data_IF_483078601781
#
_entry.id   IF_483078601781
#
_cell.length_a   1.000
_cell.length_b   1.000
_cell.length_c   1.000
_cell.angle_alpha   90.00
_cell.angle_beta   90.00
_cell.angle_gamma   90.00
#
_symmetry.space_group_name_H-M   'P 1'
#
loop_
_entity.id
_entity.type
_entity.pdbx_description
1 polymer ?
#
# COMPACT_ATOMS: atom_id res chain seq x y z
N UNK A 1 9.01 13.61 5.39
CA UNK A 1 8.10 14.41 6.53
C UNK A 1 7.55 13.02 7.68
N UNK A 2 6.54 12.33 6.23
CA UNK A 2 6.25 11.24 7.70
C UNK A 2 7.59 9.93 8.69
N UNK A 3 8.46 10.19 7.93
CA UNK A 3 9.20 9.41 8.78
C UNK A 3 9.76 9.96 10.20
N UNK A 4 9.73 11.81 10.09
CA UNK A 4 9.36 12.49 11.10
C UNK A 4 8.52 12.42 12.01
N UNK A 5 7.42 12.25 11.90
CA UNK A 5 6.19 12.66 12.96
C UNK A 5 5.46 11.56 13.08
N UNK A 6 5.30 10.13 12.27
CA UNK A 6 4.87 9.10 12.32
C UNK A 6 4.64 8.68 13.98
N UNK A 7 5.95 8.81 14.54
CA UNK A 7 5.87 8.18 15.78
C UNK A 7 4.76 9.62 16.82
N UNK A 8 4.52 10.63 16.60
CA UNK A 8 3.72 11.53 17.29
C UNK A 8 2.14 11.64 16.75
N UNK A 9 2.07 11.63 15.63
CA UNK A 9 0.61 11.65 15.21
C UNK A 9 0.53 10.89 14.06
N UNK A 10 -0.86 10.66 13.51
CA UNK A 10 -0.99 9.79 12.66
C UNK A 10 -1.26 10.69 11.50
N UNK A 11 0.11 10.75 10.40
CA UNK A 11 -0.17 11.50 9.24
C UNK A 11 -1.05 10.58 8.19
N UNK A 12 -1.94 11.71 7.76
CA UNK A 12 -2.75 11.28 6.79
C UNK A 12 -1.60 11.14 5.47
N UNK A 13 -2.06 10.13 4.42
CA UNK A 13 -1.18 9.64 3.13
C UNK A 13 -1.94 10.73 2.01
N UNK A 14 -1.24 10.52 1.36
CA UNK A 14 -1.39 11.32 -0.28
C UNK A 14 -2.83 10.60 -0.61
N UNK A 15 -3.57 11.27 0.12
CA UNK A 15 -4.75 11.30 -0.58
C UNK A 15 -5.07 12.21 -1.72
N UNK A 16 -4.75 12.21 -2.47
CA UNK A 16 -4.88 14.16 -3.52
C UNK A 16 -5.84 14.36 -2.99
N UNK A 17 -4.95 16.28 -2.27
CA UNK A 17 -5.59 17.15 -2.16
C UNK A 17 -5.57 17.79 -3.67
N UNK A 18 -6.61 17.50 -4.22
CA UNK A 18 -7.37 18.11 -5.60
C UNK A 18 -8.95 18.49 -5.40
N UNK A 19 -8.69 19.87 -4.86
CA UNK A 19 -9.72 20.45 -5.27
C UNK A 19 -9.70 21.00 -6.35
N UNK A 20 -11.17 20.27 -6.81
CA UNK A 20 -11.61 20.30 -8.28
C UNK A 20 -10.94 18.71 -9.03
N UNK A 21 -12.35 17.98 -9.05
CA UNK A 21 -12.31 17.23 -10.09
C UNK A 21 -11.71 16.57 -10.92
N UNK A 22 -10.26 16.76 -10.42
CA UNK A 22 -9.37 16.23 -11.76
C UNK A 22 -8.58 14.86 -11.58
N UNK A 23 -8.65 14.21 -10.92
CA UNK A 23 -8.02 12.95 -10.47
C UNK A 23 -8.44 11.85 -11.39
N UNK A 24 -9.49 11.48 -12.02
CA UNK A 24 -9.96 10.25 -12.71
C UNK A 24 -8.84 10.59 -14.10
N UNK A 25 -8.67 11.44 -14.26
CA UNK A 25 -8.30 11.79 -15.82
C UNK A 25 -6.49 11.64 -15.93
N UNK A 26 -5.82 11.98 -14.55
CA UNK A 26 -4.08 12.75 -14.27
C UNK A 26 -3.91 10.49 -14.06
N UNK A 27 -3.97 9.59 -14.16
CA UNK A 27 -3.94 8.54 -14.32
C UNK A 27 -4.53 6.99 -14.07
N UNK A 28 -4.09 6.17 -14.27
CA UNK A 28 -4.28 4.58 -14.22
C UNK A 28 -5.13 4.16 -12.92
N UNK A 29 -6.41 3.27 -13.21
CA UNK A 29 -6.70 2.87 -11.51
C UNK A 29 -5.59 2.14 -10.85
N UNK A 30 -4.53 1.44 -11.36
CA UNK A 30 -3.37 0.88 -10.34
C UNK A 30 -2.78 1.78 -10.47
N UNK A 31 -2.45 2.83 -11.10
CA UNK A 31 -1.05 4.01 -9.96
C UNK A 31 -2.00 4.13 -8.96
N UNK A 32 -3.07 4.52 -8.63
CA UNK A 32 -3.84 5.24 -7.68
C UNK A 32 -3.85 4.26 -6.11
N UNK A 33 -4.47 2.19 -7.10
CA UNK A 33 -4.20 1.61 -5.86
C UNK A 33 -2.69 1.23 -5.67
N UNK A 34 -1.72 1.43 -6.37
CA UNK A 34 -0.17 1.68 -5.64
C UNK A 34 0.06 2.30 -4.73
N UNK A 35 -0.64 3.56 -5.85
CA UNK A 35 -0.52 4.76 -4.37
C UNK A 35 -1.18 4.27 -2.59
N UNK A 36 -2.04 4.22 -3.16
CA UNK A 36 -2.66 3.81 -1.38
C UNK A 36 -2.27 2.49 -1.34
N UNK A 37 -1.53 1.72 -1.85
CA UNK A 37 -0.45 0.84 -1.00
C UNK A 37 0.52 1.09 -0.31
N UNK A 38 1.35 2.18 -1.23
CA UNK A 38 2.50 2.65 -0.57
C UNK A 38 2.31 3.56 0.31
N UNK A 39 1.06 4.43 0.41
CA UNK A 39 0.37 5.23 1.77
C UNK A 39 1.12 4.15 2.81
N UNK A 40 -0.11 2.92 2.73
CA UNK A 40 0.07 1.72 3.65
C UNK A 40 1.45 1.63 4.29
N UNK A 41 1.90 0.94 2.97
CA UNK A 41 3.35 0.63 3.62
C UNK A 41 4.74 1.75 4.83
N UNK A 42 3.68 2.88 4.27
CA UNK A 42 5.05 3.79 5.09
C UNK A 42 4.11 4.33 6.51
N UNK A 43 3.44 3.64 6.69
CA UNK A 43 2.06 3.60 8.20
C UNK A 43 1.59 4.74 7.78
N UNK A 44 1.00 4.98 6.94
CA UNK A 44 -0.02 6.59 6.62
C UNK A 44 -1.08 6.44 6.12
N UNK A 45 -2.23 6.75 6.84
CA UNK A 45 -3.72 6.30 6.93
C UNK A 45 -4.03 7.00 5.27
N UNK A 46 -4.48 5.78 4.29
CA UNK A 46 -5.08 6.20 3.63
C UNK A 46 -5.52 7.12 3.35
N UNK A 47 -6.37 7.79 2.74
CA UNK A 47 -7.28 8.64 2.00
C UNK A 47 -7.97 8.72 0.56
N UNK A 48 -8.96 9.04 0.83
CA UNK A 48 -9.93 9.04 -0.94
C UNK A 48 -11.22 10.11 -0.11
N UNK A 49 -11.07 10.72 -1.45
CA UNK A 49 -13.02 11.63 -1.55
C UNK A 49 -13.68 10.39 -1.00
N UNK A 50 -15.09 10.68 -0.64
CA UNK A 50 -15.68 9.98 -0.14
C UNK A 50 -17.07 9.70 -1.87
N UNK A 51 -16.99 10.85 -2.40
CA UNK A 51 -17.39 10.53 -3.93
C UNK A 51 -17.21 9.80 -4.53
N UNK A 52 -15.56 9.16 -4.01
CA UNK A 52 -15.10 8.22 -4.83
C UNK A 52 -14.89 7.18 -4.40
N UNK A 53 -15.55 6.82 -3.54
CA UNK A 53 -15.92 5.22 -2.80
C UNK A 53 -17.27 4.60 -3.11
N UNK A 54 -17.48 3.56 -4.09
CA UNK A 54 -18.81 3.27 -4.55
C UNK A 54 -18.27 1.80 -4.61
N UNK A 55 -18.42 0.69 -4.55
CA UNK A 55 -18.31 -1.09 -5.26
C UNK A 55 -19.36 -1.39 -6.18
N UNK A 56 -20.38 -0.42 -6.19
CA UNK A 56 -21.50 -0.46 -6.87
C UNK A 56 -21.34 0.76 -7.91
N UNK A 57 -20.30 1.25 -8.23
CA UNK A 57 -19.87 2.27 -9.35
C UNK A 57 -20.21 1.26 -10.66
N UNK A 58 -20.72 2.16 -12.13
CA UNK A 58 -20.52 1.81 -12.84
C UNK A 58 -19.42 1.73 -13.63
N UNK A 59 -18.62 3.05 -13.40
CA UNK A 59 -17.24 3.41 -13.90
C UNK A 59 -16.26 1.96 -12.87
N UNK A 60 -15.17 1.58 -13.79
CA UNK A 60 -14.28 0.71 -13.70
C UNK A 60 -13.49 1.07 -12.47
N UNK A 61 -12.91 2.36 -12.89
CA UNK A 61 -11.50 3.34 -11.94
C UNK A 61 -12.63 3.22 -10.33
N UNK A 62 -13.56 3.79 -10.59
CA UNK A 62 -14.28 3.80 -9.11
C UNK A 62 -14.41 2.45 -8.35
N UNK A 63 -14.99 1.53 -8.46
CA UNK A 63 -14.93 0.36 -8.13
C UNK A 63 -13.31 -0.44 -8.07
N UNK A 64 -12.35 -0.29 -8.71
CA UNK A 64 -11.17 -0.68 -8.70
C UNK A 64 -10.36 -0.06 -7.40
N UNK A 65 -10.61 1.34 -7.36
CA UNK A 65 -10.12 2.17 -6.58
C UNK A 65 -10.85 2.03 -4.72
N UNK A 66 -12.04 1.81 -5.54
CA UNK A 66 -12.70 1.19 -3.67
C UNK A 66 -11.91 0.17 -2.96
N UNK A 67 -12.11 -0.88 -4.28
CA UNK A 67 -12.06 -2.19 -3.42
C UNK A 67 -10.57 -2.24 -2.85
N UNK A 68 -9.49 -1.67 -3.40
CA UNK A 68 -8.04 -1.16 -3.21
C UNK A 68 -8.38 -0.90 -1.62
N UNK A 69 -9.07 0.67 -1.82
CA UNK A 69 -8.99 1.29 -0.29
C UNK A 69 -9.53 0.62 0.33
N UNK A 70 -10.65 0.22 0.67
CA UNK A 70 -11.65 -1.02 1.50
C UNK A 70 -10.16 -2.29 2.41
N UNK A 71 -10.01 -2.53 1.47
CA UNK A 71 -9.18 -3.77 1.72
C UNK A 71 -7.65 -3.14 2.42
N UNK A 72 -7.33 -2.13 2.52
CA UNK A 72 -6.25 -1.10 2.73
C UNK A 72 -6.39 -0.62 3.88
N UNK A 73 -7.51 -0.45 4.42
CA UNK A 73 -8.23 0.24 5.73
C UNK A 73 -8.47 -0.50 6.91
N UNK A 74 -8.75 -1.90 6.22
CA UNK A 74 -8.88 -3.12 7.09
C UNK A 74 -7.80 -3.65 8.26
N UNK A 75 -6.35 -3.71 8.09
CA UNK A 75 -5.31 -3.54 8.88
C UNK A 75 -5.49 -2.66 10.22
N UNK A 76 -5.83 -1.63 10.31
CA UNK A 76 -5.40 -0.09 11.19
C UNK A 76 -6.23 -0.65 12.06
N UNK A 77 -7.51 -1.30 12.98
CA UNK A 77 -7.90 -1.27 13.50
C UNK A 77 -7.65 -2.80 14.73
N UNK A 78 -7.15 -3.47 13.50
CA UNK A 78 -6.10 -4.89 13.94
C UNK A 78 -4.54 -4.80 14.57
N UNK A 79 -3.87 -3.98 13.93
CA UNK A 79 -2.57 -3.61 14.17
C UNK A 79 -2.45 -2.44 14.54
N UNK A 80 -2.85 -1.76 15.52
CA UNK A 80 -3.08 -0.32 15.72
C UNK A 80 -1.21 -0.58 16.32
N UNK A 81 -0.60 -1.31 17.41
CA UNK A 81 0.32 -0.93 18.04
C UNK A 81 1.55 -1.11 17.09
N UNK A 82 1.13 -1.25 15.95
CA UNK A 82 2.25 -1.19 14.95
C UNK A 82 1.89 -0.02 13.49
N UNK A 83 0.36 -0.47 12.93
CA UNK A 83 0.40 0.97 12.01
C UNK A 83 0.19 2.62 12.56
N UNK A 84 -0.22 2.55 13.53
CA UNK A 84 -0.77 3.60 14.25
C UNK A 84 0.28 4.24 15.65
N UNK A 85 0.65 3.28 16.51
CA UNK A 85 1.64 3.42 17.39
C UNK A 85 3.00 2.87 17.31
N UNK A 86 3.39 2.38 16.49
CA UNK A 86 4.57 1.47 15.88
C UNK A 86 5.63 3.09 15.36
N UNK A 87 6.84 2.61 15.72
CA UNK A 87 8.03 3.28 15.15
C UNK A 87 8.43 2.63 13.85
N UNK A 88 8.45 3.71 12.81
CA UNK A 88 8.40 3.21 11.83
C UNK A 88 10.16 3.43 11.43
N UNK A 89 10.40 1.90 10.87
CA UNK A 89 11.65 1.10 10.84
C UNK A 89 12.18 0.77 9.15
N UNK A 90 13.43 0.60 8.96
CA UNK A 90 13.66 0.63 7.16
C UNK A 90 12.88 -0.72 6.88
N UNK A 91 11.74 -0.55 6.01
CA UNK A 91 11.46 -1.21 4.81
C UNK A 91 12.54 -2.81 4.80
N UNK A 92 11.33 -3.84 4.60
CA UNK A 92 12.26 -5.19 4.28
C UNK A 92 12.50 -4.93 2.78
N UNK A 93 13.59 -6.23 2.05
CA UNK A 93 13.60 -6.20 0.81
C UNK A 93 12.49 -7.38 0.87
N UNK A 94 11.80 -6.65 -0.47
CA UNK A 94 10.70 -7.68 -1.56
C UNK A 94 11.25 -7.91 -2.52
N UNK A 95 10.79 -9.27 -3.05
CA UNK A 95 11.29 -10.08 -4.37
C UNK A 95 10.11 -10.07 -4.96
N UNK A 96 8.97 -9.61 -5.93
CA UNK A 96 7.88 -10.01 -6.71
C UNK A 96 7.96 -9.23 -8.25
N UNK A 97 7.13 -9.44 -8.76
CA UNK A 97 7.01 -9.15 -10.31
C UNK A 97 6.90 -7.83 -10.58
N UNK A 98 6.90 -7.08 -11.71
CA UNK A 98 6.78 -5.61 -11.60
C UNK A 98 6.19 -5.41 -12.34
N UNK A 99 5.00 -4.14 -12.35
CA UNK A 99 4.02 -3.42 -13.09
C UNK A 99 4.53 -2.21 -14.32
N UNK A 100 3.92 -2.02 -15.06
CA UNK A 100 3.72 -0.74 -15.41
C UNK A 100 2.77 0.29 -15.58
N UNK A 101 2.94 1.00 -14.86
CA UNK A 101 1.73 2.21 -14.61
C UNK A 101 1.88 3.11 -15.15
N UNK A 102 0.83 4.14 -15.69
CA UNK A 102 1.02 5.31 -16.13
C UNK A 102 -0.03 6.33 -15.52
N UNK A 103 0.66 7.97 -16.78
CA UNK A 103 -0.30 8.88 -15.84
C UNK A 103 0.31 10.10 -17.05
N UNK A 104 -0.26 10.44 -16.30
CA UNK A 104 -0.58 12.19 -17.35
C UNK A 104 0.43 13.13 -16.99
N UNK A 105 1.52 13.29 -17.29
CA UNK A 105 2.30 14.67 -17.15
C UNK A 105 2.09 15.89 -17.40
N UNK A 106 2.03 16.90 -17.07
CA UNK A 106 1.84 18.63 -17.70
C UNK A 106 2.76 18.37 -19.00
N UNK A 107 2.85 18.97 -20.02
CA UNK A 107 3.34 19.38 -21.25
C UNK A 107 2.81 20.02 -22.39
N UNK A 108 3.73 21.22 -22.26
CA UNK A 108 2.63 22.20 -23.04
C UNK A 108 2.68 21.92 -24.61
N UNK A 109 3.89 21.18 -25.22
CA UNK A 109 3.39 20.65 -26.23
C UNK A 109 2.69 19.04 -26.50
N UNK A 110 2.55 18.51 -25.17
CA UNK A 110 1.58 17.41 -25.15
C UNK A 110 0.17 17.30 -25.71
N UNK A 111 -0.50 16.09 -25.52
CA UNK A 111 -1.67 15.93 -26.33
C UNK A 111 -3.25 16.94 -25.41
N UNK A 112 -3.41 17.79 -25.99
CA UNK A 112 -4.71 18.75 -25.79
C UNK A 112 -5.73 17.26 -24.85
N UNK A 113 -5.82 17.46 -23.54
CA UNK A 113 -6.54 16.81 -22.51
C UNK A 113 -8.79 17.33 -22.64
N UNK A 114 -9.33 16.65 -22.75
CA UNK A 114 -10.67 16.69 -22.25
C UNK A 114 -11.05 18.48 -21.60
N UNK A 115 -10.73 18.87 -20.45
CA UNK A 115 -10.27 20.00 -19.81
C UNK A 115 -9.30 20.94 -20.35
N UNK A 116 -8.89 21.21 -21.45
CA UNK A 116 -8.48 21.96 -22.38
C UNK A 116 -6.63 22.22 -21.92
N UNK A 117 -6.36 21.22 -21.09
CA UNK A 117 -4.77 21.19 -20.78
C UNK A 117 -3.73 20.72 -21.54
N UNK A 118 -2.77 20.27 -21.76
CA UNK A 118 -1.82 19.60 -22.40
C UNK A 118 -0.75 18.87 -21.92
N UNK A 119 -0.67 17.14 -22.22
CA UNK A 119 -0.37 16.62 -21.23
C UNK A 119 0.07 15.58 -21.98
N UNK A 120 1.38 14.78 -21.22
CA UNK A 120 1.80 13.87 -22.51
C UNK A 120 1.83 12.40 -21.47
N UNK A 121 1.46 11.31 -21.87
CA UNK A 121 1.14 10.08 -20.86
C UNK A 121 2.54 9.89 -20.68
N UNK A 122 3.06 9.52 -19.47
CA UNK A 122 4.32 8.76 -19.17
C UNK A 122 3.99 7.74 -18.46
N UNK A 123 5.03 6.38 -18.57
CA UNK A 123 5.10 5.09 -17.98
C UNK A 123 6.06 4.91 -17.23
N UNK A 124 6.11 4.08 -16.08
CA UNK A 124 6.63 4.24 -14.96
C UNK A 124 6.48 2.77 -14.22
N UNK A 125 7.61 2.05 -13.95
CA UNK A 125 7.85 1.00 -13.90
C UNK A 125 7.46 0.86 -11.78
N UNK A 126 7.08 -0.24 -11.46
CA UNK A 126 6.86 -0.52 -10.23
C UNK A 126 6.58 -1.62 -9.50
N UNK A 127 7.27 -2.40 -8.54
CA UNK A 127 6.73 -3.64 -7.90
C UNK A 127 5.05 -3.53 -7.63
N UNK A 128 4.95 -4.87 -7.81
CA UNK A 128 3.58 -5.51 -7.59
C UNK A 128 3.03 -5.36 -6.10
N UNK A 129 4.03 -6.07 -5.30
CA UNK A 129 3.83 -5.71 -4.23
C UNK A 129 4.75 -4.66 -3.06
N UNK A 130 4.37 -4.37 -2.11
CA UNK A 130 5.01 -2.85 -1.56
C UNK A 130 4.94 -3.61 0.06
N UNK A 131 6.11 -3.08 0.91
CA UNK A 131 5.91 -3.27 2.34
C UNK A 131 6.45 -2.38 3.38
N UNK A 132 6.02 -2.68 4.43
CA UNK A 132 6.75 -1.31 5.75
C UNK A 132 6.88 -2.40 7.00
N UNK A 133 7.82 -1.59 7.95
CA UNK A 133 8.52 -2.23 8.85
C UNK A 133 7.88 -1.01 9.83
N UNK A 134 7.63 -1.86 11.17
CA UNK A 134 6.68 -0.83 12.44
C UNK A 134 7.25 -2.08 13.51
N UNK A 135 8.03 -0.94 14.31
CA UNK A 135 8.23 -1.54 16.01
C UNK A 135 7.28 -1.51 17.02
N UNK A 136 6.41 -1.96 17.48
CA UNK A 136 6.04 -1.55 18.58
C UNK A 136 6.51 -1.84 19.76
N UNK A 137 5.64 -0.90 21.04
CA UNK A 137 6.28 -0.54 22.25
C UNK A 137 7.22 -1.81 22.93
N UNK A 138 6.46 -3.51 22.40
CA UNK A 138 7.12 -4.59 23.34
C UNK A 138 8.27 -4.76 22.22
N UNK A 139 9.08 -4.41 21.48
CA UNK A 139 10.33 -4.35 20.86
C UNK A 139 9.83 -5.65 19.62
N UNK A 140 8.75 -6.00 19.18
CA UNK A 140 8.03 -6.85 18.33
C UNK A 140 8.53 -5.94 16.76
N UNK A 141 8.45 -6.35 16.15
CA UNK A 141 8.58 -5.94 14.41
C UNK A 141 7.69 -6.52 13.47
N UNK A 142 6.42 -5.49 13.34
CA UNK A 142 5.47 -5.72 12.21
C UNK A 142 6.06 -5.46 10.72
N UNK A 143 5.83 -5.95 10.02
CA UNK A 143 5.99 -6.30 8.50
C UNK A 143 4.73 -6.06 7.69
N UNK A 144 4.25 -4.55 7.17
CA UNK A 144 3.14 -5.20 6.16
C UNK A 144 3.55 -5.55 4.83
N UNK A 145 2.74 -6.13 4.46
CA UNK A 145 3.48 -6.58 3.06
C UNK A 145 2.25 -6.34 2.19
N UNK A 146 1.81 -5.61 1.26
CA UNK A 146 0.81 -5.44 0.13
C UNK A 146 0.51 -5.22 -1.55
N UNK A 147 -0.34 -6.08 -1.66
CA UNK A 147 -0.22 -6.55 -2.88
C UNK A 147 -1.28 -5.15 -3.57
N UNK A 148 -0.22 -4.21 -4.49
CA UNK A 148 -1.41 -3.19 -5.27
C UNK A 148 -1.63 -3.20 -6.59
N UNK A 149 -1.89 -4.68 -6.85
CA UNK A 149 -2.77 -4.74 -8.37
C UNK A 149 -3.88 -5.70 -7.83
N UNK A 150 -5.01 -5.56 -8.68
CA UNK A 150 -6.51 -6.51 -8.85
C UNK A 150 -6.11 -8.11 -8.87
N UNK A 151 -4.77 -8.44 -9.22
CA UNK A 151 -4.55 -9.64 -9.66
C UNK A 151 -3.70 -10.57 -8.19
N UNK A 152 -3.90 -11.77 -7.79
CA UNK A 152 -2.98 -12.41 -6.94
C UNK A 152 -1.72 -12.68 -7.35
N UNK A 153 -0.86 -12.13 -6.20
CA UNK A 153 0.48 -11.80 -6.37
C UNK A 153 1.36 -12.83 -5.51
N UNK A 154 2.72 -13.14 -5.75
CA UNK A 154 3.27 -13.98 -4.63
C UNK A 154 4.83 -13.46 -4.35
N UNK A 155 5.22 -12.74 -3.27
CA UNK A 155 6.35 -12.28 -3.07
C UNK A 155 7.37 -12.70 -2.11
N UNK A 156 8.69 -12.78 -1.90
CA UNK A 156 9.11 -13.12 -1.12
C UNK A 156 9.94 -11.48 -0.80
N UNK A 157 9.72 -12.05 1.22
CA UNK A 157 10.28 -11.42 2.10
C UNK A 157 11.73 -11.44 2.38
N UNK A 158 12.63 -10.87 2.85
CA UNK A 158 13.87 -11.03 3.25
C UNK A 158 13.54 -10.42 4.64
N UNK A 159 13.35 -10.99 5.74
CA UNK A 159 13.22 -10.61 7.19
C UNK A 159 14.56 -9.24 7.54
N UNK A 160 14.30 -8.01 7.83
CA UNK A 160 15.29 -6.71 7.86
C UNK A 160 15.87 -7.41 9.42
N UNK A 161 15.09 -7.98 10.44
CA UNK A 161 16.33 -8.72 11.66
C UNK A 161 15.15 -10.35 11.95
N UNK A 162 16.63 -10.94 12.15
CA UNK A 162 16.50 -12.24 13.01
C UNK A 162 15.58 -12.21 14.37
N UNK A 163 14.45 -12.78 14.38
CA UNK A 163 13.80 -13.36 15.58
C UNK A 163 13.71 -14.58 15.91
N UNK A 164 13.37 -15.14 17.05
CA UNK A 164 13.29 -16.25 17.87
C UNK A 164 12.24 -17.20 17.28
N UNK A 165 10.94 -15.97 16.89
CA UNK A 165 9.62 -16.55 16.23
C UNK A 165 9.19 -15.63 15.18
N UNK A 166 8.68 -16.11 14.26
CA UNK A 166 7.49 -15.04 13.52
C UNK A 166 5.92 -15.56 13.18
N UNK A 167 5.13 -15.08 13.04
CA UNK A 167 3.83 -15.22 12.61
C UNK A 167 3.31 -14.49 11.18
N UNK A 168 2.56 -15.19 10.22
CA UNK A 168 2.23 -14.53 9.31
C UNK A 168 0.17 -14.22 9.68
N UNK A 169 0.15 -13.24 9.75
CA UNK A 169 -1.25 -12.82 9.67
C UNK A 169 -1.80 -12.02 8.52
N UNK A 170 -3.63 -12.51 8.47
CA UNK A 170 -4.44 -11.47 7.08
C UNK A 170 -4.14 -10.48 7.97
N UNK A 171 -5.12 -9.60 7.22
CA UNK A 171 -5.71 -8.21 7.51
C UNK A 171 -6.73 -8.01 8.63
N UNK A 172 -7.47 -9.29 8.38
CA UNK A 172 -8.64 -9.47 9.87
C UNK A 172 -7.77 -9.97 11.14
N UNK A 173 -6.55 -10.09 11.22
CA UNK A 173 -5.73 -10.95 12.14
C UNK A 173 -5.83 -11.96 12.60
N UNK A 174 -6.29 -12.94 11.82
CA UNK A 174 -6.01 -14.39 11.56
C UNK A 174 -4.70 -14.68 11.12
N UNK A 175 -4.13 -16.11 11.97
CA UNK A 175 -3.32 -16.21 12.13
C UNK A 175 -3.17 -17.24 10.23
N UNK A 176 -1.99 -17.16 9.51
CA UNK A 176 -2.08 -17.91 8.68
C UNK A 176 -0.75 -18.67 9.00
N UNK A 177 0.68 -18.52 9.31
CA UNK A 177 1.62 -19.36 9.10
C UNK A 177 2.36 -18.87 10.41
N UNK A 178 3.28 -19.95 11.10
CA UNK A 178 4.40 -19.73 12.46
C UNK A 178 5.16 -20.09 12.46
N UNK A 179 6.27 -19.47 12.89
CA UNK A 179 7.46 -20.23 12.74
C UNK A 179 8.13 -19.80 13.91
N UNK A 180 8.83 -21.31 14.79
CA UNK A 180 9.61 -21.25 15.87
C UNK A 180 10.92 -20.57 15.50
N UNK A 181 11.50 -20.83 14.53
CA UNK A 181 12.66 -20.68 13.96
C UNK A 181 12.63 -20.19 12.02
N UNK A 182 12.59 -18.47 12.24
CA UNK A 182 11.67 -18.10 10.59
C UNK A 182 12.92 -18.22 9.83
N UNK A 183 12.87 -19.05 8.93
CA UNK A 183 13.58 -18.51 7.92
C UNK A 183 14.22 -16.83 7.40
N UNK A 184 15.15 -16.75 6.76
CA UNK A 184 15.92 -15.51 6.33
C UNK A 184 15.11 -14.98 5.25
N UNK A 185 14.29 -15.65 4.54
CA UNK A 185 13.63 -14.88 3.70
C UNK A 185 11.80 -15.85 3.67
N UNK A 186 10.98 -15.49 3.80
CA UNK A 186 9.48 -15.42 3.28
C UNK A 186 8.92 -15.29 2.57
N UNK A 187 8.46 -16.28 2.07
CA UNK A 187 7.31 -16.67 0.21
C UNK A 187 6.37 -16.41 0.93
N UNK A 188 5.13 -15.22 0.36
CA UNK A 188 4.07 -14.91 0.47
C UNK A 188 3.22 -14.77 -0.62
N UNK A 189 1.83 -15.34 -0.40
CA UNK A 189 1.13 -15.32 -1.60
C UNK A 189 0.11 -14.27 -0.67
N UNK A 190 -0.91 -13.61 -1.93
CA UNK A 190 -1.53 -12.22 -1.60
C UNK A 190 -2.60 -12.27 -2.85
N UNK A 191 -3.71 -12.23 -2.07
CA UNK A 191 -5.20 -11.76 -3.23
C UNK A 191 -4.95 -10.57 -3.49
N UNK A 192 -5.58 -10.40 -4.54
CA UNK A 192 -6.16 -9.13 -5.19
C UNK A 192 -6.13 -8.31 -4.00
N UNK A 193 -5.43 -6.69 -4.05
CA UNK A 193 -5.38 -6.08 -3.21
C UNK A 193 -4.81 -6.38 -1.58
N UNK A 194 -4.61 -8.03 -1.61
CA UNK A 194 -4.54 -8.55 -0.21
C UNK A 194 -3.13 -7.85 0.58
N UNK A 195 -3.59 -8.09 1.89
CA UNK A 195 -2.92 -7.36 2.34
C UNK A 195 -2.09 -8.87 3.75
N UNK A 196 -0.88 -8.67 4.17
CA UNK A 196 -0.49 -9.65 5.35
C UNK A 196 0.44 -8.34 6.37
N UNK A 197 0.38 -9.01 7.82
CA UNK A 197 1.02 -8.83 8.54
C UNK A 197 2.15 -9.88 9.11
N UNK A 198 3.56 -9.37 8.89
CA UNK A 198 4.56 -10.61 9.41
C UNK A 198 5.00 -9.77 10.47
N UNK A 199 4.89 -10.76 12.04
CA UNK A 199 5.26 -10.01 13.26
C UNK A 199 6.49 -11.49 13.50
N UNK A 200 7.41 -10.57 14.11
CA UNK A 200 8.64 -10.88 14.24
C UNK A 200 9.20 -10.75 16.09
N UNK A 201 9.44 -11.78 16.49
CA UNK A 201 9.56 -11.87 18.36
C UNK A 201 11.19 -12.07 18.66
#
# INVERSE_FOLDING_TARGET
FSYLYHEYIPVLGDGYSTGQGMLYTWGSAELRCYRLANTLARGLVPTVYMEQVSLESSDEWVRTVSQAFLSYCRPYPRFREYLLEGITRRPPKVDCAEQDLWHWQADEQGEKLADGRRARKVTIRRPTVVAGSFEAEDGSLGTIIVNATAQPQRATVRLARRGRAAALFRADRSEEQRWDRPPSQIGVSLEAFGVRMLIVR
#
